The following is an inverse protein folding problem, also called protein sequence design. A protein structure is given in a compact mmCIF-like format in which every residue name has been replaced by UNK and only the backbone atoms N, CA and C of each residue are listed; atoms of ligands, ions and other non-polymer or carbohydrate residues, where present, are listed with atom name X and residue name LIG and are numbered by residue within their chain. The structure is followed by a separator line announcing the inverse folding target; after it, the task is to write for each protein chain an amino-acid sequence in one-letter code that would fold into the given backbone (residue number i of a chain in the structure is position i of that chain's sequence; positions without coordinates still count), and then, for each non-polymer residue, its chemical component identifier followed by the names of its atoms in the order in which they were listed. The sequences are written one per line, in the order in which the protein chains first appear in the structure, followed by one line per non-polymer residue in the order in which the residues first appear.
data_IF_452088613054
#
_entry.id   IF_452088613054
#
_cell.length_a   1.000
_cell.length_b   1.000
_cell.length_c   1.000
_cell.angle_alpha   90.00
_cell.angle_beta   90.00
_cell.angle_gamma   90.00
#
_symmetry.space_group_name_H-M   'P 1'
#
loop_
_entity.id
_entity.type
_entity.pdbx_description
1 polymer ?
#
# COMPACT_ATOMS: atom_id res chain seq x y z
N UNK A 1 -51.66 14.27 -56.40
CA UNK A 1 -50.59 13.34 -55.89
C UNK A 1 -49.83 13.70 -54.75
N UNK A 2 -50.53 13.98 -53.23
CA UNK A 2 -49.76 14.24 -52.18
C UNK A 2 -49.59 13.04 -51.65
N UNK A 3 -47.95 12.96 -51.75
CA UNK A 3 -47.20 12.08 -51.22
C UNK A 3 -46.71 12.45 -49.54
N UNK A 4 -47.65 11.34 -48.50
CA UNK A 4 -47.18 11.95 -47.14
C UNK A 4 -47.21 10.45 -46.79
N UNK A 5 -46.11 10.20 -46.36
CA UNK A 5 -46.50 8.66 -45.20
C UNK A 5 -44.52 8.41 -45.23
N UNK A 6 -44.29 9.75 -43.84
CA UNK A 6 -43.31 8.57 -43.05
C UNK A 6 -43.80 7.44 -42.23
N UNK A 7 -43.31 6.63 -42.04
CA UNK A 7 -43.38 5.07 -41.32
C UNK A 7 -42.12 4.73 -40.40
N UNK A 8 -42.43 4.88 -39.39
CA UNK A 8 -41.04 4.21 -38.54
C UNK A 8 -41.09 2.93 -38.75
N UNK A 9 -40.05 2.14 -38.65
CA UNK A 9 -39.61 0.83 -38.11
C UNK A 9 -38.36 0.69 -37.40
N UNK A 10 -38.61 0.74 -36.02
CA UNK A 10 -37.82 0.20 -35.64
C UNK A 10 -36.66 -1.30 -35.60
N UNK A 11 -35.33 -1.13 -35.03
CA UNK A 11 -34.66 -2.37 -34.73
C UNK A 11 -34.74 -3.16 -35.09
N UNK A 12 -33.16 -4.03 -35.20
CA UNK A 12 -32.90 -5.30 -35.19
C UNK A 12 -31.29 -4.40 -35.31
N UNK A 13 -30.48 -5.09 -33.68
CA UNK A 13 -29.26 -5.18 -34.12
C UNK A 13 -28.45 -6.55 -34.06
N UNK A 14 -27.75 -7.15 -35.40
CA UNK A 14 -27.05 -8.12 -34.96
C UNK A 14 -25.74 -7.96 -36.49
N UNK A 15 -24.73 -7.48 -35.70
CA UNK A 15 -23.50 -7.68 -36.79
C UNK A 15 -22.67 -8.61 -35.88
N UNK A 16 -22.58 -9.93 -35.62
CA UNK A 16 -21.76 -10.67 -34.92
C UNK A 16 -20.21 -10.36 -36.16
N UNK A 17 -19.16 -9.79 -35.27
CA UNK A 17 -18.07 -10.42 -36.09
C UNK A 17 -17.51 -11.63 -36.08
N UNK A 18 -16.85 -12.80 -37.00
CA UNK A 18 -16.77 -14.18 -36.85
C UNK A 18 -15.42 -14.35 -36.47
N UNK A 19 -14.69 -13.61 -36.08
CA UNK A 19 -13.22 -13.06 -35.73
C UNK A 19 -13.02 -13.00 -34.09
N UNK A 20 -13.85 -13.18 -33.29
CA UNK A 20 -13.30 -12.82 -32.06
C UNK A 20 -13.32 -14.69 -31.20
N UNK A 21 -13.74 -15.42 -31.52
CA UNK A 21 -14.01 -16.84 -30.32
C UNK A 21 -12.90 -17.43 -30.75
N UNK A 22 -12.00 -17.55 -31.73
CA UNK A 22 -10.90 -18.40 -32.38
C UNK A 22 -9.36 -18.13 -31.75
N UNK A 23 -9.24 -16.83 -30.97
CA UNK A 23 -8.51 -16.26 -30.45
C UNK A 23 -8.26 -16.12 -28.53
N UNK A 24 -9.41 -16.93 -28.20
CA UNK A 24 -10.13 -16.76 -26.39
C UNK A 24 -9.25 -18.27 -26.13
N UNK A 25 -9.19 -18.86 -26.43
CA UNK A 25 -9.35 -20.36 -25.97
C UNK A 25 -7.81 -20.85 -26.04
N UNK A 26 -6.77 -20.77 -26.16
CA UNK A 26 -5.51 -21.53 -26.36
C UNK A 26 -4.47 -20.58 -26.18
N UNK A 27 -3.76 -20.50 -24.73
CA UNK A 27 -2.61 -20.30 -23.81
C UNK A 27 -3.06 -19.41 -23.43
N UNK A 28 -3.20 -19.46 -22.19
CA UNK A 28 -2.40 -19.22 -21.18
C UNK A 28 -2.72 -19.01 -19.65
N UNK A 29 -2.61 -20.33 -19.02
CA UNK A 29 -2.16 -20.23 -17.58
C UNK A 29 -0.64 -20.18 -17.26
N UNK A 30 -0.52 -19.06 -17.04
CA UNK A 30 1.35 -19.40 -16.51
C UNK A 30 1.05 -17.52 -15.61
N UNK A 31 1.60 -17.72 -14.62
CA UNK A 31 1.87 -16.65 -13.60
C UNK A 31 2.94 -16.21 -14.44
N UNK A 32 3.01 -14.69 -15.05
CA UNK A 32 4.58 -13.83 -15.87
C UNK A 32 4.23 -13.11 -15.17
N UNK A 33 5.27 -12.35 -14.12
CA UNK A 33 4.96 -10.74 -14.23
C UNK A 33 5.70 -10.30 -15.34
N UNK A 34 5.05 -10.10 -16.19
CA UNK A 34 5.21 -9.08 -17.02
C UNK A 34 5.51 -7.22 -16.83
N UNK A 35 6.70 -7.38 -16.77
CA UNK A 35 7.53 -6.18 -16.62
C UNK A 35 7.67 -4.77 -17.84
N UNK A 36 6.75 -4.99 -18.39
CA UNK A 36 7.18 -3.65 -19.46
C UNK A 36 5.62 -3.04 -19.84
N UNK A 37 5.30 -1.54 -20.10
CA UNK A 37 4.84 -1.08 -21.19
C UNK A 37 4.69 0.99 -20.71
N UNK A 38 5.62 1.34 -20.77
CA UNK A 38 5.11 2.80 -21.33
C UNK A 38 4.38 3.97 -20.67
N UNK A 39 4.87 5.00 -20.16
CA UNK A 39 4.28 6.27 -20.57
C UNK A 39 3.08 6.94 -19.76
N UNK A 40 3.80 7.83 -18.32
CA UNK A 40 3.74 8.71 -17.64
C UNK A 40 2.48 8.81 -16.34
N UNK A 41 2.69 7.73 -15.58
CA UNK A 41 1.84 7.59 -14.44
C UNK A 41 2.65 7.18 -13.22
N UNK A 42 4.02 8.62 -13.10
CA UNK A 42 5.25 8.29 -12.39
C UNK A 42 4.87 8.40 -11.12
N UNK A 43 3.84 8.95 -10.14
CA UNK A 43 3.67 8.75 -8.76
C UNK A 43 3.82 7.88 -8.08
N UNK A 44 2.80 6.86 -8.43
CA UNK A 44 2.18 5.52 -7.46
C UNK A 44 2.95 4.27 -7.42
N UNK A 45 4.08 4.47 -8.75
CA UNK A 45 4.82 2.84 -8.67
C UNK A 45 6.09 2.97 -7.52
N UNK A 46 6.68 4.28 -7.20
CA UNK A 46 7.36 4.63 -6.18
C UNK A 46 7.01 3.84 -4.45
N UNK A 47 5.53 4.26 -4.22
CA UNK A 47 4.98 3.95 -3.00
C UNK A 47 4.81 2.19 -2.89
N UNK A 48 4.51 1.67 -4.21
CA UNK A 48 4.10 0.35 -4.66
C UNK A 48 5.63 -0.28 -4.31
N UNK A 49 7.00 -0.11 -4.47
CA UNK A 49 8.07 -0.62 -4.70
C UNK A 49 8.25 -0.63 -2.67
N UNK A 50 8.01 1.02 -2.37
CA UNK A 50 8.04 0.76 -1.01
C UNK A 50 7.12 -0.54 0.23
N UNK A 51 5.86 -0.25 -0.64
CA UNK A 51 5.39 -1.01 0.03
C UNK A 51 5.70 -2.53 0.09
N UNK A 52 6.70 -2.97 -1.05
CA UNK A 52 6.71 -4.25 -1.53
C UNK A 52 7.86 -4.25 -0.21
N UNK A 53 8.69 -3.46 -0.59
CA UNK A 53 10.32 -3.32 0.58
C UNK A 53 10.14 -3.48 1.78
N UNK A 54 8.87 -2.90 2.82
CA UNK A 54 8.45 -2.82 3.98
C UNK A 54 7.80 -4.54 4.10
N UNK A 55 6.95 -4.98 3.22
CA UNK A 55 6.20 -6.22 3.34
C UNK A 55 7.71 -7.12 3.33
N UNK A 56 8.67 -6.67 2.54
CA UNK A 56 9.99 -8.37 2.54
C UNK A 56 10.78 -7.88 4.09
N UNK A 57 11.14 -6.58 4.81
CA UNK A 57 11.49 -6.27 6.16
C UNK A 57 10.89 -6.59 6.87
N UNK A 58 8.92 -7.31 7.11
CA UNK A 58 8.13 -7.68 7.85
C UNK A 58 8.53 -8.90 7.82
N UNK A 59 8.98 -9.62 6.46
CA UNK A 59 8.45 -11.18 6.76
C UNK A 59 10.46 -11.76 7.05
N UNK A 60 11.04 -10.37 6.61
CA UNK A 60 12.18 -10.95 7.23
C UNK A 60 12.57 -10.80 8.95
N UNK A 61 11.99 -9.79 9.22
CA UNK A 61 11.41 -9.63 10.95
C UNK A 61 10.29 -10.78 11.75
N UNK A 62 9.80 -11.59 10.54
CA UNK A 62 9.01 -12.70 11.10
C UNK A 62 9.84 -13.83 11.02
N UNK A 63 10.45 -13.80 9.96
CA UNK A 63 11.52 -14.93 10.17
C UNK A 63 12.81 -15.30 11.07
N UNK A 64 13.22 -13.84 11.47
CA UNK A 64 14.03 -13.73 12.62
C UNK A 64 13.51 -13.88 14.02
N UNK A 65 11.84 -13.62 14.23
CA UNK A 65 11.64 -13.68 15.05
C UNK A 65 11.61 -15.44 15.70
N UNK A 66 11.38 -16.27 14.84
CA UNK A 66 11.27 -17.19 14.63
C UNK A 66 12.82 -18.04 14.86
N UNK A 67 13.77 -17.89 14.56
CA UNK A 67 15.12 -17.90 14.49
C UNK A 67 15.86 -17.15 15.98
N UNK A 68 15.28 -16.90 16.88
CA UNK A 68 15.56 -16.10 17.92
C UNK A 68 16.97 -17.03 18.88
N UNK A 69 16.57 -18.48 19.10
CA UNK A 69 17.75 -18.65 19.85
C UNK A 69 19.31 -18.65 19.15
N UNK A 70 19.56 -18.54 18.03
CA UNK A 70 20.38 -18.56 17.77
C UNK A 70 21.56 -17.34 17.73
N UNK A 71 20.53 -15.80 18.25
CA UNK A 71 21.16 -14.68 17.85
C UNK A 71 21.07 -14.16 19.15
N UNK A 72 20.71 -14.62 20.56
CA UNK A 72 21.19 -14.56 22.51
C UNK A 72 20.32 -13.38 22.44
N UNK A 73 21.33 -12.43 23.15
CA UNK A 73 20.80 -11.09 23.85
C UNK A 73 20.70 -9.69 22.35
N UNK A 74 21.46 -10.71 21.37
CA UNK A 74 21.07 -9.00 20.31
C UNK A 74 19.95 -9.47 19.18
N UNK A 75 19.20 -10.68 19.72
CA UNK A 75 18.07 -10.37 19.11
C UNK A 75 16.85 -9.25 19.47
N UNK A 76 16.46 -8.94 20.79
CA UNK A 76 15.86 -8.12 21.23
C UNK A 76 16.29 -6.49 20.48
N UNK A 77 17.34 -6.01 20.55
CA UNK A 77 17.46 -4.39 19.89
C UNK A 77 17.10 -4.50 18.13
N UNK A 78 17.72 -6.19 17.38
CA UNK A 78 17.56 -6.13 16.15
C UNK A 78 16.16 -5.92 15.62
N UNK A 79 15.36 -6.57 16.49
CA UNK A 79 13.77 -6.62 16.44
C UNK A 79 13.14 -5.45 16.38
N UNK A 80 13.54 -4.75 17.66
CA UNK A 80 13.60 -2.98 18.38
C UNK A 80 13.96 -2.12 16.63
N UNK A 81 14.93 -2.59 16.67
CA UNK A 81 15.56 -1.36 15.05
C UNK A 81 14.33 -1.78 14.36
N UNK A 82 14.30 -3.03 13.47
CA UNK A 82 13.50 -3.12 12.70
C UNK A 82 11.77 -2.88 13.05
N UNK A 83 11.63 -2.69 13.72
CA UNK A 83 10.54 -2.10 14.08
C UNK A 83 10.18 -0.71 13.90
N UNK A 84 11.42 0.33 14.40
CA UNK A 84 11.44 1.39 14.32
C UNK A 84 11.38 2.20 12.54
N UNK A 85 12.37 1.15 12.54
CA UNK A 85 12.79 1.45 10.65
C UNK A 85 11.02 1.07 9.76
N UNK A 86 10.72 0.48 10.08
CA UNK A 86 9.10 0.26 9.31
C UNK A 86 8.19 1.52 9.88
N UNK A 87 7.93 1.80 11.19
CA UNK A 87 7.57 3.07 11.84
C UNK A 87 7.73 4.47 10.87
N UNK A 88 8.98 4.13 10.75
CA UNK A 88 9.71 5.61 10.17
C UNK A 88 9.17 5.49 8.41
N UNK A 89 9.18 4.27 7.66
CA UNK A 89 9.15 4.65 7.15
C UNK A 89 7.66 4.52 6.49
N UNK A 90 6.84 3.90 7.06
CA UNK A 90 4.98 3.73 7.21
C UNK A 90 4.91 5.25 7.31
N UNK A 91 5.10 6.25 8.29
CA UNK A 91 4.64 7.60 8.63
C UNK A 91 5.67 8.61 7.28
N UNK A 92 6.54 8.63 6.99
CA UNK A 92 7.79 9.10 5.80
C UNK A 92 6.31 9.04 4.47
N UNK A 93 6.37 7.95 4.29
CA UNK A 93 5.39 7.76 3.15
C UNK A 93 4.21 7.23 2.40
N UNK A 94 4.34 6.16 3.96
CA UNK A 94 2.71 5.66 3.24
C UNK A 94 1.44 6.26 4.15
N UNK A 95 1.83 7.20 5.22
CA UNK A 95 1.03 8.83 5.80
C UNK A 95 1.46 9.83 5.12
N UNK A 96 1.48 9.85 3.99
CA UNK A 96 1.12 10.77 2.81
C UNK A 96 2.21 12.44 3.07
N UNK A 97 3.29 11.88 4.00
CA UNK A 97 4.16 13.21 4.45
C UNK A 97 5.03 13.96 3.47
N UNK A 98 5.05 13.13 2.28
CA UNK A 98 6.45 13.22 1.30
C UNK A 98 5.51 14.14 0.00
N UNK A 99 4.17 14.19 -0.22
CA UNK A 99 3.36 14.30 -1.00
C UNK A 99 2.14 14.97 -0.65
N UNK A 100 1.78 15.45 0.90
CA UNK A 100 0.72 16.01 1.16
C UNK A 100 0.92 17.14 1.47
N UNK A 101 -0.26 18.19 2.07
CA UNK A 101 -0.17 19.70 2.78
C UNK A 101 0.09 19.46 3.73
N UNK A 102 1.12 20.19 4.63
CA UNK A 102 2.17 20.21 5.79
C UNK A 102 1.30 20.41 7.12
N UNK A 103 -0.09 20.35 6.84
CA UNK A 103 -1.37 20.15 8.07
C UNK A 103 -1.44 19.08 8.33
N UNK A 104 -1.54 17.98 7.43
CA UNK A 104 -1.46 16.02 7.94
C UNK A 104 -0.23 15.67 8.74
N UNK A 105 1.03 16.23 8.33
CA UNK A 105 2.73 16.11 8.95
C UNK A 105 2.31 16.70 10.05
N UNK A 106 1.83 18.00 10.23
CA UNK A 106 1.76 18.92 11.45
C UNK A 106 0.92 17.48 12.88
N UNK A 107 -0.33 17.36 12.11
CA UNK A 107 -1.70 16.80 13.23
C UNK A 107 -0.72 15.38 13.51
N UNK A 108 -0.23 14.41 12.64
CA UNK A 108 0.89 13.52 13.36
C UNK A 108 1.95 13.81 14.37
N UNK A 109 2.59 14.64 13.86
CA UNK A 109 3.63 14.78 14.52
C UNK A 109 3.93 15.03 16.11
N UNK A 110 2.22 16.16 15.95
CA UNK A 110 1.67 16.56 17.59
C UNK A 110 1.14 15.40 17.84
N UNK A 111 0.51 14.34 17.43
CA UNK A 111 0.05 13.16 18.00
C UNK A 111 0.76 11.99 18.61
N UNK A 112 2.34 11.88 18.25
CA UNK A 112 3.79 11.27 18.37
C UNK A 112 3.93 12.26 19.63
N UNK A 113 3.74 13.45 19.89
CA UNK A 113 4.55 14.52 20.62
C UNK A 113 4.00 14.16 22.00
N UNK A 114 2.10 14.32 21.55
CA UNK A 114 1.25 13.87 22.58
C UNK A 114 1.55 12.83 23.40
N UNK A 115 1.54 11.65 22.35
CA UNK A 115 1.49 10.10 22.86
C UNK A 115 2.93 9.67 23.75
N UNK A 116 4.50 10.26 23.08
CA UNK A 116 5.39 10.46 23.77
C UNK A 116 4.94 11.66 25.42
N UNK A 117 4.43 12.47 25.33
CA UNK A 117 4.23 13.13 26.13
C UNK A 117 3.28 12.79 27.57
N UNK A 118 2.56 12.30 27.19
CA UNK A 118 1.37 11.60 27.82
C UNK A 118 2.17 10.29 28.65
N UNK A 119 2.43 9.50 27.91
CA UNK A 119 3.56 8.62 28.44
C UNK A 119 4.75 8.76 29.23
N UNK A 120 5.50 9.73 29.65
CA UNK A 120 6.16 10.65 30.16
C UNK A 120 5.23 10.76 31.47
N UNK A 121 4.38 11.68 31.43
CA UNK A 121 3.11 12.05 32.45
C UNK A 121 2.71 11.16 33.41
N UNK A 122 2.12 9.72 32.48
CA UNK A 122 2.26 8.14 33.12
C UNK A 122 3.04 8.10 34.02
N UNK A 123 4.16 7.59 33.44
CA UNK A 123 5.23 7.10 33.96
C UNK A 123 6.47 8.23 35.48
N UNK A 124 5.51 9.42 35.17
CA UNK A 124 6.00 10.58 36.18
C UNK A 124 5.26 10.38 37.55
N UNK A 125 3.33 10.55 37.11
CA UNK A 125 2.60 10.54 37.84
C UNK A 125 3.05 8.67 38.92
N UNK A 126 3.36 7.72 37.86
CA UNK A 126 3.16 6.38 39.18
C UNK A 126 4.48 6.28 40.14
N UNK A 127 6.03 7.06 39.19
CA UNK A 127 7.27 6.83 40.09
C UNK A 127 6.90 8.09 41.53
N UNK A 128 6.37 9.15 41.43
CA UNK A 128 5.88 9.83 41.74
C UNK A 128 4.83 9.84 43.27
N UNK A 129 4.36 8.17 42.96
CA UNK A 129 3.47 8.00 44.17
C UNK A 129 3.89 6.73 44.88
N UNK A 130 5.09 6.04 44.34
CA UNK A 130 5.68 5.48 44.76
C UNK A 130 7.22 5.50 45.63
N UNK A 131 7.21 6.67 45.50
CA UNK A 131 8.40 7.18 46.71
C UNK A 131 7.47 7.65 48.09
#
# INVERSE_FOLDING_TARGET
MSDITETTTLGDGHYDQPNEAVKEAVDHEEAVISHDHDDGHWSDLQFVYLAIGLAIVTAIEVALSYMVDDLGALFLPLLLLLMFVKFFSVVLYFMHLKFDNRWFSILFYMGLFLAVGVYIAALLTFEFFTA
#
